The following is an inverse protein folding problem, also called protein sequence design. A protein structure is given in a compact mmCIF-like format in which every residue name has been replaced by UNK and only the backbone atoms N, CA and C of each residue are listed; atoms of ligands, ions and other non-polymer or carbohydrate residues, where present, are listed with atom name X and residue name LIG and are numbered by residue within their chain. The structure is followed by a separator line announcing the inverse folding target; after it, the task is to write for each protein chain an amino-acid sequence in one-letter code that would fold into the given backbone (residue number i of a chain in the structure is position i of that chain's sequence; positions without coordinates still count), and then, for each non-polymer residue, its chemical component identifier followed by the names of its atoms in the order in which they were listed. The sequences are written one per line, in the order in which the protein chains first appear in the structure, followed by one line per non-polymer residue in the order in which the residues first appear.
data_IF_669709029783
#
_entry.id   IF_669709029783
#
_cell.length_a   1.000
_cell.length_b   1.000
_cell.length_c   1.000
_cell.angle_alpha   90.00
_cell.angle_beta   90.00
_cell.angle_gamma   90.00
#
_symmetry.space_group_name_H-M   'P 1'
#
loop_
_entity.id
_entity.type
_entity.pdbx_description
1 polymer ?
#
# COMPACT_ATOMS: atom_id res chain seq x y z
N UNK A 1 11.60 -7.29 -32.67
CA UNK A 1 11.92 -6.00 -31.41
C UNK A 1 10.25 -4.84 -31.15
N UNK A 2 10.16 -4.70 -32.12
CA UNK A 2 8.78 -3.91 -31.62
C UNK A 2 7.42 -4.33 -31.21
N UNK A 3 7.39 -5.88 -31.03
CA UNK A 3 6.20 -6.60 -30.65
C UNK A 3 6.68 -7.63 -29.42
N UNK A 4 7.91 -6.82 -28.83
CA UNK A 4 8.32 -8.00 -27.59
C UNK A 4 8.84 -6.98 -26.67
N UNK A 5 9.95 -6.14 -27.12
CA UNK A 5 10.10 -4.82 -26.07
C UNK A 5 9.17 -3.82 -26.56
N UNK A 6 7.83 -3.77 -26.86
CA UNK A 6 6.85 -2.66 -26.87
C UNK A 6 6.75 -2.02 -25.57
N UNK A 7 7.56 -1.93 -25.01
CA UNK A 7 7.72 -1.63 -23.02
C UNK A 7 8.76 -0.57 -23.37
N UNK A 8 9.38 -0.88 -21.96
CA UNK A 8 11.07 -0.37 -21.49
C UNK A 8 11.84 -0.19 -22.53
N UNK A 9 12.78 1.00 -22.23
CA UNK A 9 14.21 1.62 -22.96
C UNK A 9 14.57 0.13 -22.62
N UNK A 10 15.23 -0.27 -21.27
CA UNK A 10 15.99 -1.27 -21.09
C UNK A 10 15.85 -2.50 -21.50
N UNK A 11 14.42 -2.98 -21.91
CA UNK A 11 14.74 -4.28 -22.98
C UNK A 11 14.97 -3.77 -24.19
N UNK A 12 14.90 -2.74 -24.87
CA UNK A 12 15.18 -2.77 -26.44
C UNK A 12 16.83 -2.50 -25.83
N UNK A 13 17.80 -1.88 -25.19
CA UNK A 13 18.67 -1.42 -25.04
C UNK A 13 19.66 -3.16 -24.71
N UNK A 14 18.90 -3.78 -23.79
CA UNK A 14 19.66 -4.79 -23.78
C UNK A 14 19.75 -6.12 -24.42
N UNK A 15 18.73 -6.22 -25.51
CA UNK A 15 18.36 -7.10 -26.83
C UNK A 15 19.06 -6.34 -27.72
N UNK A 16 19.97 -4.85 -27.84
CA UNK A 16 20.58 -4.34 -28.49
C UNK A 16 21.97 -4.59 -28.33
N UNK A 17 22.19 -4.86 -27.04
CA UNK A 17 23.69 -5.04 -26.72
C UNK A 17 24.41 -6.42 -26.39
N UNK A 18 23.03 -7.22 -26.34
CA UNK A 18 23.50 -8.39 -26.00
C UNK A 18 22.79 -9.46 -27.26
N UNK A 19 22.32 -9.28 -28.30
CA UNK A 19 21.52 -10.08 -29.35
C UNK A 19 20.48 -10.85 -28.69
N UNK A 20 20.73 -10.83 -27.76
CA UNK A 20 19.99 -12.20 -26.54
C UNK A 20 18.25 -11.91 -25.98
N UNK A 21 17.03 -12.72 -26.93
CA UNK A 21 15.82 -11.79 -26.69
C UNK A 21 15.25 -12.38 -25.49
N UNK A 22 15.95 -13.86 -24.94
CA UNK A 22 15.52 -14.51 -23.59
C UNK A 22 15.95 -13.36 -22.47
N UNK A 23 17.08 -13.16 -22.55
CA UNK A 23 17.74 -11.75 -21.44
C UNK A 23 17.17 -10.49 -21.54
N UNK A 24 16.69 -9.65 -22.86
CA UNK A 24 15.83 -9.17 -23.14
C UNK A 24 14.52 -9.18 -22.17
N UNK A 25 13.93 -10.24 -22.31
CA UNK A 25 12.38 -10.34 -21.97
C UNK A 25 12.40 -10.75 -20.71
N UNK A 26 13.65 -11.03 -19.92
CA UNK A 26 13.99 -10.95 -18.75
C UNK A 26 13.79 -10.02 -17.94
N UNK A 27 14.81 -8.70 -18.58
CA UNK A 27 14.92 -7.30 -18.42
C UNK A 27 13.09 -6.42 -18.12
N UNK A 28 12.42 -7.22 -19.20
CA UNK A 28 10.71 -6.26 -18.98
C UNK A 28 10.47 -7.11 -18.23
N UNK A 29 10.39 -8.23 -17.73
CA UNK A 29 9.57 -8.75 -16.32
C UNK A 29 10.13 -8.06 -15.70
N UNK A 30 11.23 -8.42 -15.39
CA UNK A 30 11.93 -7.86 -14.18
C UNK A 30 11.92 -6.27 -13.33
N UNK A 31 11.31 -5.17 -14.48
CA UNK A 31 10.84 -3.78 -14.25
C UNK A 31 9.69 -4.07 -13.68
N UNK A 32 8.74 -4.59 -15.05
CA UNK A 32 7.22 -4.45 -14.41
C UNK A 32 7.09 -5.52 -13.28
N UNK A 33 7.61 -6.42 -12.57
CA UNK A 33 7.66 -6.58 -11.44
C UNK A 33 8.09 -5.90 -10.21
N UNK A 34 9.37 -5.06 -10.63
CA UNK A 34 9.70 -4.28 -9.81
C UNK A 34 8.74 -2.81 -8.91
N UNK A 35 7.90 -2.24 -10.85
CA UNK A 35 6.73 -1.39 -10.50
C UNK A 35 5.65 -1.55 -9.93
N UNK A 36 5.28 -3.06 -9.75
CA UNK A 36 4.33 -3.61 -8.84
C UNK A 36 4.39 -3.39 -7.59
N UNK A 37 5.61 -3.91 -7.15
CA UNK A 37 6.04 -4.43 -6.35
C UNK A 37 5.90 -2.50 -5.48
N UNK A 38 6.91 -1.84 -6.06
CA UNK A 38 6.86 -0.19 -5.74
C UNK A 38 5.64 0.08 -5.32
N UNK A 39 4.27 0.16 -6.41
CA UNK A 39 3.03 0.38 -6.16
C UNK A 39 2.52 -0.06 -5.31
N UNK A 40 2.45 -1.46 -4.99
CA UNK A 40 1.87 -2.02 -3.39
C UNK A 40 2.34 -1.19 -1.64
N UNK A 41 3.80 -1.38 -2.05
CA UNK A 41 4.48 -0.81 -0.95
C UNK A 41 4.29 0.79 -0.66
N UNK A 42 4.16 1.35 -1.85
CA UNK A 42 3.35 3.02 -1.88
C UNK A 42 1.79 3.19 -1.14
N UNK A 43 1.23 1.94 -1.63
CA UNK A 43 -0.40 2.00 -0.63
C UNK A 43 -0.18 1.64 1.15
N UNK A 44 0.96 0.84 1.45
CA UNK A 44 1.54 0.57 2.89
C UNK A 44 1.83 1.99 3.39
N UNK A 45 2.28 3.05 2.81
CA UNK A 45 2.82 4.47 2.96
C UNK A 45 2.17 5.30 3.62
N UNK A 46 0.80 5.28 3.07
CA UNK A 46 -0.28 6.32 3.76
C UNK A 46 -0.74 6.13 5.23
N UNK A 47 -0.06 6.48 5.63
CA UNK A 47 -0.82 5.87 7.05
C UNK A 47 -1.72 7.27 7.69
N UNK A 48 -2.91 7.01 8.61
CA UNK A 48 -3.66 7.87 9.71
C UNK A 48 -2.92 8.18 10.31
N UNK A 49 -2.86 9.25 11.12
CA UNK A 49 -2.81 9.82 12.50
C UNK A 49 -2.72 8.67 13.51
N UNK A 50 -1.93 8.30 14.11
CA UNK A 50 -2.07 7.46 15.58
C UNK A 50 -3.18 7.70 16.23
N UNK A 51 -4.35 6.52 16.57
CA UNK A 51 -5.02 6.68 17.73
C UNK A 51 -4.42 6.14 19.02
N UNK A 52 -4.51 7.05 19.68
CA UNK A 52 -4.45 6.45 21.32
C UNK A 52 -5.46 5.55 21.71
N UNK A 53 -4.86 4.88 22.37
CA UNK A 53 -5.79 4.03 23.22
C UNK A 53 -7.01 4.95 24.42
N UNK A 54 -8.27 5.11 24.54
CA UNK A 54 -9.14 5.26 25.60
C UNK A 54 -8.50 5.11 26.81
N UNK A 55 -8.67 6.05 28.12
CA UNK A 55 -7.85 5.67 29.68
C UNK A 55 -8.64 5.05 29.90
N UNK A 56 -9.88 4.48 29.43
CA UNK A 56 -11.41 3.48 29.93
C UNK A 56 -11.92 3.12 28.57
N UNK A 57 -11.20 1.96 28.00
CA UNK A 57 -11.83 1.68 26.78
C UNK A 57 -10.93 0.60 25.78
N UNK A 58 -11.13 0.45 25.35
CA UNK A 58 -10.45 -0.76 23.98
C UNK A 58 -10.30 -0.04 22.83
N UNK A 59 -9.21 -0.28 22.05
CA UNK A 59 -9.09 -0.35 20.60
C UNK A 59 -8.66 -1.61 19.77
N UNK A 60 -9.39 -1.94 18.41
CA UNK A 60 -8.89 -3.12 18.29
C UNK A 60 -8.01 -3.38 17.32
N UNK A 61 -7.61 -2.46 17.13
CA UNK A 61 -6.16 -2.64 16.18
C UNK A 61 -5.13 -1.42 16.31
N UNK A 62 -3.84 -1.56 16.75
CA UNK A 62 -3.00 -0.70 16.62
C UNK A 62 -2.56 -0.54 15.46
N UNK A 63 -3.10 -1.03 14.18
CA UNK A 63 -2.76 -0.62 12.78
C UNK A 63 -3.26 0.72 12.36
N UNK A 64 -2.79 1.32 11.25
CA UNK A 64 -3.10 2.58 10.79
C UNK A 64 -2.73 3.22 9.41
N UNK A 65 -2.64 2.11 8.62
CA UNK A 65 -2.46 2.12 7.25
C UNK A 65 -3.67 2.15 6.68
N UNK A 66 -3.90 2.65 5.61
CA UNK A 66 -5.20 2.69 4.43
C UNK A 66 -5.92 1.31 4.47
N UNK A 67 -7.43 1.64 4.37
CA UNK A 67 -8.09 0.15 4.87
C UNK A 67 -8.26 -0.70 6.05
N UNK A 68 -7.31 -0.10 7.12
CA UNK A 68 -7.22 -0.30 8.47
C UNK A 68 -8.89 0.21 9.13
N UNK A 69 -9.61 -0.76 9.76
CA UNK A 69 -11.09 -0.25 10.21
C UNK A 69 -10.36 -0.50 12.00
N UNK A 70 -10.59 0.10 12.60
CA UNK A 70 -10.24 0.38 14.04
C UNK A 70 -11.76 0.57 15.11
N UNK A 71 -11.76 -0.23 15.63
CA UNK A 71 -13.01 0.24 16.46
C UNK A 71 -12.65 0.26 18.16
N UNK A 72 -13.45 1.79 18.51
CA UNK A 72 -12.87 1.87 19.66
C UNK A 72 -14.12 1.68 20.75
N UNK A 73 -14.08 1.05 21.71
CA UNK A 73 -14.93 0.92 22.85
C UNK A 73 -14.54 1.05 23.77
N UNK A 74 -15.87 1.93 24.75
CA UNK A 74 -15.59 2.26 26.36
C UNK A 74 -15.45 1.35 27.56
N UNK A 75 -14.82 0.94 28.63
CA UNK A 75 -15.84 0.05 29.85
C UNK A 75 -17.05 0.56 30.37
N UNK A 76 -17.74 -0.90 30.75
CA UNK A 76 -18.62 -0.34 31.30
C UNK A 76 -19.42 0.75 32.48
N UNK A 77 -20.22 1.50 32.18
CA UNK A 77 -20.45 2.57 32.90
C UNK A 77 -19.85 3.51 31.68
N UNK A 78 -19.12 3.67 31.29
CA UNK A 78 -18.44 4.81 29.94
C UNK A 78 -19.35 4.81 28.82
N UNK A 79 -19.49 6.42 28.51
CA UNK A 79 -19.49 6.56 27.10
C UNK A 79 -18.78 7.29 26.01
N UNK A 80 -18.74 6.72 24.84
CA UNK A 80 -17.95 6.76 23.74
C UNK A 80 -18.36 8.43 23.52
N UNK A 81 -17.37 9.45 23.09
CA UNK A 81 -17.69 10.82 22.72
C UNK A 81 -17.29 11.00 21.24
N UNK A 82 -16.99 10.27 21.02
CA UNK A 82 -15.94 9.71 19.70
C UNK A 82 -17.09 8.63 18.88
N UNK A 83 -15.93 8.21 16.90
CA UNK A 83 -17.13 7.36 16.49
C UNK A 83 -16.54 6.09 17.18
N UNK A 84 -17.57 5.06 17.04
CA UNK A 84 -17.04 3.78 17.22
C UNK A 84 -16.10 2.95 16.28
N UNK A 85 -16.62 3.24 15.27
CA UNK A 85 -16.02 2.47 13.92
C UNK A 85 -15.21 3.31 12.97
N UNK A 86 -13.40 3.32 12.23
CA UNK A 86 -13.08 4.31 12.21
C UNK A 86 -12.10 3.65 11.05
N UNK A 87 -12.34 4.15 9.81
CA UNK A 87 -11.68 3.49 8.63
C UNK A 87 -10.12 4.29 8.11
N UNK A 88 -9.23 4.35 7.97
CA UNK A 88 -8.35 4.51 7.52
C UNK A 88 -8.06 5.05 6.24
N UNK A 89 -8.33 6.42 5.25
CA UNK A 89 -9.19 6.69 3.94
C UNK A 89 -7.64 6.65 3.45
N UNK A 90 -7.78 6.43 1.48
CA UNK A 90 -6.69 6.45 0.80
C UNK A 90 -5.92 8.40 1.13
N UNK A 91 -6.82 9.45 1.37
CA UNK A 91 -6.48 10.15 2.25
C UNK A 91 -5.29 10.66 3.15
N UNK A 92 -5.17 9.48 4.02
CA UNK A 92 -4.51 9.42 5.04
C UNK A 92 -5.87 10.31 6.37
N UNK A 93 -6.58 10.11 6.34
CA UNK A 93 -7.37 10.46 7.68
C UNK A 93 -8.36 9.44 7.86
N UNK A 94 -8.76 9.81 9.51
CA UNK A 94 -9.73 8.46 9.62
C UNK A 94 -11.43 8.56 9.44
N UNK A 95 -11.87 8.19 8.94
CA UNK A 95 -13.68 8.58 8.96
C UNK A 95 -14.29 9.00 10.15
N UNK A 96 -15.06 9.70 10.18
CA UNK A 96 -16.10 10.45 10.73
C UNK A 96 -16.94 9.20 11.15
#
# INVERSE_FOLDING_TARGET
IENICAGPTSCRFDFIVSGDFVFANATKNHEYYAELLASDVRMQTFRCPVLMKPRLGRKSEIRHFVGTTVRVSCDSGYRLVVYENRMCRETGLWSW
#
